data_IF_612879829829
#
_entry.id   IF_612879829829
#
_cell.length_a   1.000
_cell.length_b   1.000
_cell.length_c   1.000
_cell.angle_alpha   90.00
_cell.angle_beta   90.00
_cell.angle_gamma   90.00
#
_symmetry.space_group_name_H-M   'P 1'
#
loop_
_entity.id
_entity.type
_entity.pdbx_description
1 polymer ?
#
# COMPACT_ATOMS: atom_id res chain seq x y z
N UNK A 1 33.49 4.83 3.33
CA UNK A 1 33.62 3.87 4.47
C UNK A 1 35.34 3.92 5.19
N UNK A 2 36.33 3.68 4.17
CA UNK A 2 37.65 3.98 4.59
C UNK A 2 37.66 5.34 5.71
N UNK A 3 37.49 6.57 5.07
CA UNK A 3 37.41 7.23 5.86
C UNK A 3 36.75 7.29 7.48
N UNK A 4 35.51 6.51 7.67
CA UNK A 4 34.91 6.59 8.86
C UNK A 4 35.50 5.28 10.31
N UNK A 5 36.52 4.40 9.85
CA UNK A 5 36.95 3.87 10.80
C UNK A 5 36.01 2.86 11.16
N UNK A 6 35.50 1.91 10.20
CA UNK A 6 34.26 1.29 11.02
C UNK A 6 34.98 -0.51 10.92
N UNK A 7 34.61 -0.88 12.22
CA UNK A 7 35.06 -1.81 12.80
C UNK A 7 34.46 -2.91 12.36
N UNK A 8 32.88 -3.32 12.69
CA UNK A 8 32.23 -4.61 12.10
C UNK A 8 30.36 -3.65 11.17
N UNK A 9 30.13 -4.81 10.30
CA UNK A 9 28.96 -4.26 9.42
C UNK A 9 28.07 -5.39 9.98
N UNK A 10 26.68 -5.14 10.39
CA UNK A 10 25.91 -6.65 10.19
C UNK A 10 24.52 -6.13 9.85
N UNK A 11 24.27 -6.66 8.43
CA UNK A 11 24.09 -7.33 7.54
C UNK A 11 22.44 -7.84 7.66
N UNK A 12 21.30 -7.60 7.64
CA UNK A 12 19.87 -8.39 8.06
C UNK A 12 19.48 -9.16 6.45
N UNK A 13 19.94 -9.08 5.65
CA UNK A 13 19.99 -9.67 4.56
C UNK A 13 20.56 -9.58 3.13
N UNK A 14 20.86 -10.23 1.75
CA UNK A 14 21.55 -10.14 0.92
C UNK A 14 20.41 -9.11 0.15
N UNK A 15 21.48 -8.65 -0.94
CA UNK A 15 20.78 -7.63 -1.73
C UNK A 15 19.74 -8.72 -2.70
N UNK A 16 18.53 -8.09 -2.85
CA UNK A 16 17.72 -9.41 -3.12
C UNK A 16 17.77 -9.65 -5.05
N UNK A 17 18.43 -7.98 -5.53
CA UNK A 17 18.42 -8.46 -7.10
C UNK A 17 20.41 -8.96 -6.90
N UNK A 18 20.41 -9.70 -7.65
CA UNK A 18 21.53 -10.14 -8.48
C UNK A 18 22.48 -9.79 -8.96
N UNK A 19 22.32 -8.95 -9.46
CA UNK A 19 23.55 -8.03 -10.24
C UNK A 19 23.74 -6.65 -9.47
N UNK A 20 23.39 -6.44 -7.93
CA UNK A 20 23.87 -5.94 -7.20
C UNK A 20 24.12 -6.18 -6.05
N UNK A 21 25.13 -7.85 -6.21
CA UNK A 21 25.44 -8.54 -5.01
C UNK A 21 27.19 -8.05 -4.78
N UNK A 22 27.70 -8.38 -4.25
CA UNK A 22 29.45 -8.28 -3.43
C UNK A 22 29.25 -7.22 -2.54
N UNK A 23 28.32 -6.61 -2.33
CA UNK A 23 28.97 -5.67 -1.00
C UNK A 23 29.51 -6.17 0.12
N UNK A 24 29.20 -7.34 0.73
CA UNK A 24 29.56 -8.14 1.62
C UNK A 24 31.23 -8.54 1.55
N UNK A 25 31.62 -9.33 0.27
CA UNK A 25 32.92 -9.86 -0.12
C UNK A 25 33.57 -8.01 -0.02
N UNK A 26 33.28 -7.24 -0.61
CA UNK A 26 34.06 -6.04 -0.30
C UNK A 26 34.14 -5.24 0.58
N UNK A 27 33.63 -5.25 1.61
CA UNK A 27 33.68 -5.09 2.88
C UNK A 27 34.70 -6.03 3.59
N UNK A 28 34.26 -7.46 3.09
CA UNK A 28 35.61 -8.50 4.09
C UNK A 28 37.00 -8.11 3.42
N UNK A 29 37.12 -7.94 1.99
CA UNK A 29 38.17 -7.42 1.68
C UNK A 29 39.05 -6.25 1.72
N UNK A 30 38.01 -5.23 2.89
CA UNK A 30 38.43 -3.73 3.51
C UNK A 30 39.04 -4.29 4.51
N UNK A 31 39.15 -5.64 5.33
CA UNK A 31 39.09 -5.67 6.81
C UNK A 31 38.14 -5.67 7.77
N UNK A 32 37.04 -5.31 7.06
CA UNK A 32 35.95 -4.98 8.13
C UNK A 32 35.21 -6.47 8.56
N UNK A 33 34.78 -6.39 9.71
CA UNK A 33 34.13 -7.84 10.54
C UNK A 33 32.85 -7.55 9.83
N UNK A 34 32.08 -8.60 9.10
CA UNK A 34 31.09 -8.53 8.30
C UNK A 34 30.27 -9.82 9.00
N UNK A 35 29.02 -9.31 9.18
CA UNK A 35 27.57 -10.84 9.89
C UNK A 35 26.69 -10.53 8.84
N UNK A 36 26.17 -11.32 8.26
CA UNK A 36 24.48 -11.44 7.58
C UNK A 36 24.14 -12.27 8.16
N UNK A 37 22.65 -11.93 7.47
CA UNK A 37 21.25 -12.57 8.40
C UNK A 37 20.82 -12.46 9.56
N UNK A 38 21.12 -10.90 10.22
CA UNK A 38 20.80 -10.58 11.15
C UNK A 38 19.24 -10.08 11.26
N UNK A 39 18.07 -10.90 12.09
CA UNK A 39 16.86 -10.53 11.34
C UNK A 39 16.42 -10.47 10.30
N UNK A 40 16.92 -11.35 9.60
CA UNK A 40 16.90 -11.65 7.80
C UNK A 40 15.80 -11.85 7.46
N UNK A 41 14.71 -12.21 8.15
CA UNK A 41 12.71 -12.85 8.11
C UNK A 41 12.30 -11.41 8.41
N UNK A 42 12.50 -10.27 9.34
CA UNK A 42 11.80 -9.29 9.01
C UNK A 42 12.39 -8.57 8.37
N UNK A 43 13.82 -8.68 8.05
CA UNK A 43 13.99 -7.72 6.77
C UNK A 43 13.69 -8.18 5.07
N UNK A 44 13.32 -9.79 5.12
CA UNK A 44 12.74 -10.05 4.24
C UNK A 44 11.12 -9.71 3.82
N UNK A 45 10.27 -9.33 4.84
CA UNK A 45 9.47 -8.92 4.62
C UNK A 45 8.85 -7.33 4.78
N UNK A 46 10.33 -6.29 5.12
CA UNK A 46 10.33 -5.59 5.19
C UNK A 46 10.52 -4.85 3.08
N UNK A 47 11.06 -6.31 3.22
CA UNK A 47 11.54 -5.83 1.77
C UNK A 47 10.44 -6.53 0.48
N UNK A 48 9.62 -6.83 1.34
CA UNK A 48 8.47 -7.76 0.27
C UNK A 48 8.17 -6.90 -0.73
N UNK A 49 7.61 -5.45 -0.63
CA UNK A 49 7.12 -4.47 -1.13
C UNK A 49 8.06 -4.25 -2.52
N UNK A 50 9.67 -4.28 -2.31
CA UNK A 50 10.13 -3.85 -3.35
C UNK A 50 10.77 -5.16 -4.07
N UNK A 51 10.86 -6.44 -3.40
CA UNK A 51 11.38 -7.66 -4.34
C UNK A 51 9.93 -7.96 -5.22
N UNK A 52 8.69 -8.09 -4.96
CA UNK A 52 7.49 -8.00 -5.47
C UNK A 52 7.27 -6.89 -6.66
N UNK A 53 7.57 -5.49 -6.41
CA UNK A 53 7.51 -4.67 -7.38
C UNK A 53 8.49 -4.89 -8.47
N UNK A 54 9.74 -5.63 -8.22
CA UNK A 54 10.89 -5.46 -9.52
C UNK A 54 10.24 -6.74 -10.38
N UNK A 55 9.07 -7.53 -9.89
CA UNK A 55 8.41 -8.36 -11.90
C UNK A 55 7.27 -8.07 -11.71
N UNK A 56 6.31 -7.11 -11.02
CA UNK A 56 5.02 -7.18 -11.17
C UNK A 56 4.53 -5.91 -10.52
N UNK A 57 3.14 -5.55 -10.02
CA UNK A 57 2.90 -4.33 -8.88
C UNK A 57 2.84 -5.35 -8.10
N UNK A 58 3.19 -4.65 -6.94
CA UNK A 58 3.08 -4.84 -5.15
C UNK A 58 1.70 -4.25 -5.13
N UNK A 59 0.79 -5.08 -4.37
CA UNK A 59 -0.24 -4.58 -4.21
C UNK A 59 -1.22 -4.44 -2.71
N UNK A 60 -1.68 -3.45 -2.34
CA UNK A 60 -1.71 -3.32 -1.06
C UNK A 60 -3.15 -2.69 -1.14
N UNK A 61 -3.90 -3.45 -0.42
CA UNK A 61 -5.68 -3.36 0.19
C UNK A 61 -5.59 -2.42 1.11
N UNK A 62 -6.59 -1.15 0.80
CA UNK A 62 -6.13 -0.21 2.38
C UNK A 62 -8.09 -0.60 2.56
N UNK A 63 -8.15 -0.56 3.82
CA UNK A 63 -9.50 -0.41 4.83
C UNK A 63 -9.30 0.24 5.79
N UNK A 64 -10.79 0.99 6.03
CA UNK A 64 -10.80 1.78 7.18
C UNK A 64 -12.20 1.53 7.59
N UNK A 65 -12.60 1.11 9.04
CA UNK A 65 -13.58 0.18 9.81
C UNK A 65 -13.94 0.76 11.16
N UNK A 66 -15.13 0.76 11.78
CA UNK A 66 -15.04 0.75 12.88
C UNK A 66 -14.89 -0.44 13.69
N UNK A 67 -14.32 -0.16 15.46
CA UNK A 67 -14.44 -1.43 15.81
C UNK A 67 -15.48 -3.00 15.55
N UNK A 68 -16.19 -3.09 15.00
CA UNK A 68 -17.20 -3.77 14.67
C UNK A 68 -17.33 -3.95 13.63
N UNK A 69 -16.26 -3.62 12.66
CA UNK A 69 -16.03 -4.20 11.54
C UNK A 69 -16.57 -3.47 10.48
N UNK A 70 -17.67 -2.27 10.40
CA UNK A 70 -18.51 -1.46 10.10
C UNK A 70 -17.33 -0.84 8.68
N UNK A 71 -17.97 -0.42 7.44
CA UNK A 71 -17.49 -0.01 6.18
C UNK A 71 -18.31 1.09 6.20
N UNK A 72 -18.25 2.15 5.01
CA UNK A 72 -19.07 3.49 4.94
C UNK A 72 -19.09 4.38 5.69
N UNK A 73 -19.31 5.63 5.27
CA UNK A 73 -19.62 6.99 5.89
C UNK A 73 -18.31 7.69 5.47
N UNK A 74 -18.70 8.91 5.99
CA UNK A 74 -17.30 9.94 5.90
C UNK A 74 -16.44 9.59 7.28
N UNK A 75 -15.18 9.77 7.02
CA UNK A 75 -14.03 9.98 7.97
C UNK A 75 -13.97 8.76 8.97
N UNK A 76 -14.09 7.53 8.70
CA UNK A 76 -14.04 6.41 10.06
C UNK A 76 -13.35 6.26 10.87
N UNK A 77 -11.76 6.90 10.02
CA UNK A 77 -10.42 7.17 10.59
C UNK A 77 -10.09 8.19 11.39
N UNK A 78 -9.24 8.47 11.86
CA UNK A 78 -9.09 10.25 12.67
C UNK A 78 -7.96 10.64 11.74
N UNK A 79 -7.85 12.01 11.54
CA UNK A 79 -6.77 12.90 10.92
C UNK A 79 -5.55 12.26 10.77
N UNK A 80 -4.98 11.71 11.72
CA UNK A 80 -3.87 11.25 11.90
C UNK A 80 -3.16 9.70 11.31
N UNK A 81 -4.53 9.31 11.10
CA UNK A 81 -4.24 7.60 10.36
C UNK A 81 -4.79 8.33 8.55
N UNK A 82 -5.44 9.04 8.39
CA UNK A 82 -5.80 9.77 6.79
C UNK A 82 -4.45 10.72 6.49
N UNK A 83 -3.75 11.49 7.47
CA UNK A 83 -2.44 12.08 7.05
C UNK A 83 -1.64 10.56 6.88
N UNK A 84 -1.08 9.65 7.50
CA UNK A 84 0.21 8.69 7.01
C UNK A 84 -0.95 7.75 5.84
N UNK A 85 -2.42 7.75 5.42
CA UNK A 85 -2.26 7.46 4.34
C UNK A 85 -1.98 7.98 3.20
N UNK A 86 -2.35 9.44 3.05
CA UNK A 86 -2.29 10.42 2.23
C UNK A 86 -0.32 10.32 1.90
N UNK A 87 0.52 10.43 3.08
CA UNK A 87 1.79 9.35 3.16
C UNK A 87 2.28 8.42 1.79
N UNK A 88 1.37 7.22 2.39
CA UNK A 88 1.66 6.39 1.53
C UNK A 88 1.10 6.29 0.06
N UNK A 89 0.09 6.99 -0.33
CA UNK A 89 -0.47 7.46 -1.52
C UNK A 89 0.66 8.62 -2.10
N UNK A 90 1.59 8.71 -1.60
CA UNK A 90 2.50 9.85 -2.41
C UNK A 90 3.83 9.08 -2.83
N UNK A 91 3.95 7.88 -2.07
CA UNK A 91 4.94 6.87 -3.03
C UNK A 91 3.96 5.72 -3.66
N UNK A 92 2.89 5.53 -3.98
CA UNK A 92 2.12 5.14 -5.17
C UNK A 92 2.63 5.28 -6.23
N UNK A 93 2.84 4.02 -6.92
CA UNK A 93 2.92 4.63 -8.78
C UNK A 93 1.13 4.73 -8.88
N UNK A 94 0.38 4.16 -8.30
CA UNK A 94 -1.37 4.20 -8.99
C UNK A 94 -2.21 3.49 -7.79
N UNK A 95 -3.22 4.13 -7.70
CA UNK A 95 -4.15 4.12 -6.87
C UNK A 95 -5.28 3.22 -7.79
N UNK A 96 -5.84 2.14 -6.93
CA UNK A 96 -6.82 1.16 -7.65
C UNK A 96 -8.12 1.81 -7.42
N UNK A 97 -9.86 1.64 -7.90
CA UNK A 97 -10.51 2.15 -7.08
C UNK A 97 -11.70 1.75 -7.48
N UNK A 98 -12.24 1.05 -7.53
CA UNK A 98 -13.96 1.01 -8.17
C UNK A 98 -14.71 2.11 -8.56
N UNK A 99 -15.68 1.88 -10.17
CA UNK A 99 -16.13 2.76 -10.25
C UNK A 99 -17.40 3.79 -9.51
N UNK A 100 -17.99 2.57 -8.69
CA UNK A 100 -18.86 3.44 -7.56
C UNK A 100 -18.24 4.33 -6.64
N UNK A 101 -17.11 4.14 -6.76
CA UNK A 101 -16.45 5.37 -5.58
C UNK A 101 -16.61 6.44 -6.20
N UNK A 102 -16.23 6.41 -7.95
CA UNK A 102 -16.33 8.00 -8.46
C UNK A 102 -17.36 8.40 -8.71
N UNK A 103 -19.13 7.77 -8.37
CA UNK A 103 -20.39 7.75 -8.90
C UNK A 103 -20.88 8.16 -7.69
N UNK A 104 -20.11 7.42 -6.45
CA UNK A 104 -20.77 8.10 -4.70
C UNK A 104 -20.16 8.97 -4.33
N UNK A 105 -18.64 8.70 -4.18
CA UNK A 105 -17.93 9.42 -3.20
C UNK A 105 -17.47 10.61 -3.50
N UNK A 106 -17.49 10.57 -5.20
CA UNK A 106 -16.98 11.71 -5.78
C UNK A 106 -15.40 12.23 -5.03
N UNK A 107 -14.06 11.47 -5.40
CA UNK A 107 -13.24 11.52 -4.21
C UNK A 107 -12.20 12.32 -5.21
N UNK A 108 -11.24 13.27 -4.62
CA UNK A 108 -10.44 13.81 -5.06
C UNK A 108 -8.83 13.21 -5.35
N UNK A 109 -8.40 11.83 -4.59
CA UNK A 109 -7.84 10.81 -4.42
C UNK A 109 -6.30 11.21 -4.37
N UNK A 110 -5.59 12.60 -3.61
CA UNK A 110 -4.38 12.83 -3.67
C UNK A 110 -3.53 12.63 -2.14
N UNK A 111 -2.68 13.63 -2.24
CA UNK A 111 -1.62 13.36 -1.06
C UNK A 111 -1.68 14.78 0.00
N UNK A 112 -2.36 15.48 -0.25
CA UNK A 112 -2.51 17.19 -0.37
C UNK A 112 -2.07 16.80 1.49
N UNK A 113 -2.53 16.29 2.17
CA UNK A 113 -2.19 16.22 4.00
C UNK A 113 -0.80 16.16 4.56
N UNK A 114 0.65 15.85 3.04
CA UNK A 114 1.27 15.86 3.55
C UNK A 114 2.67 16.57 2.10
N UNK A 115 1.72 17.04 1.24
CA UNK A 115 1.88 18.03 -0.08
C UNK A 115 2.77 17.08 -0.71
N UNK A 116 2.70 16.23 -0.88
CA UNK A 116 3.10 14.77 -1.55
C UNK A 116 2.72 14.86 -3.20
N UNK A 117 3.34 13.83 -4.47
CA UNK A 117 3.02 13.87 -5.05
C UNK A 117 2.02 13.34 -5.31
N UNK A 118 0.69 13.24 -6.19
CA UNK A 118 -0.36 12.70 -6.55
C UNK A 118 -0.19 11.56 -7.52
N UNK A 119 -0.35 10.25 -7.07
CA UNK A 119 -0.42 9.15 -7.46
C UNK A 119 -1.05 8.89 -9.08
N UNK A 120 -0.98 8.20 -9.52
CA UNK A 120 -1.81 8.02 -10.86
C UNK A 120 -3.60 7.47 -10.88
N UNK A 121 -4.26 7.16 -11.28
CA UNK A 121 -5.66 6.32 -10.98
C UNK A 121 -5.98 5.39 -11.80
N UNK A 122 -6.56 4.35 -11.39
CA UNK A 122 -6.99 3.41 -11.82
C UNK A 122 -8.50 3.04 -11.71
N UNK A 123 -9.41 3.34 -12.47
CA UNK A 123 -10.94 3.10 -12.40
C UNK A 123 -11.37 1.89 -12.67
N UNK A 124 -11.25 0.83 -11.69
CA UNK A 124 -12.23 -0.63 -12.27
C UNK A 124 -13.58 -0.49 -12.79
N UNK A 125 -14.48 -0.11 -13.63
CA UNK A 125 -15.62 -0.09 -14.17
C UNK A 125 -15.30 -0.80 -15.77
N UNK A 126 -17.33 -1.80 -15.93
CA UNK A 126 -17.17 -2.21 -17.76
C UNK A 126 -18.06 -0.82 -18.10
N UNK A 127 -18.35 -0.03 -17.42
CA UNK A 127 -19.54 1.57 -17.41
C UNK A 127 -18.81 2.47 -17.58
N UNK A 128 -18.46 3.08 -18.55
CA UNK A 128 -17.85 4.46 -18.60
C UNK A 128 -18.85 5.39 -18.82
N UNK A 129 -20.40 5.32 -19.26
CA UNK A 129 -21.22 6.48 -19.29
C UNK A 129 -21.74 6.82 -18.42
N UNK A 130 -21.36 6.57 -17.14
CA UNK A 130 -22.34 7.01 -15.84
C UNK A 130 -21.04 8.39 -15.21
N UNK A 131 -19.60 8.10 -15.56
CA UNK A 131 -18.60 8.59 -14.77
C UNK A 131 -18.63 10.71 -14.95
N UNK A 132 -19.10 11.08 -14.21
CA UNK A 132 -19.23 12.64 -14.05
C UNK A 132 -17.41 13.27 -13.78
N UNK A 133 -16.94 13.48 -15.26
CA UNK A 133 -15.31 14.25 -15.15
C UNK A 133 -15.39 15.56 -14.31
N UNK A 134 -16.62 16.29 -13.94
CA UNK A 134 -16.13 17.38 -13.40
C UNK A 134 -15.76 16.82 -12.09
N UNK A 135 -16.01 16.06 -11.33
CA UNK A 135 -15.15 15.84 -10.14
C UNK A 135 -13.59 16.25 -9.77
N UNK A 136 -12.98 16.69 -8.61
CA UNK A 136 -11.95 16.69 -8.38
C UNK A 136 -10.79 15.82 -8.81
N UNK A 137 -11.01 14.71 -9.17
CA UNK A 137 -10.47 13.61 -9.44
C UNK A 137 -10.00 13.82 -10.50
N UNK A 138 -10.46 14.44 -11.57
CA UNK A 138 -9.95 14.65 -12.71
C UNK A 138 -9.19 15.96 -12.95
N UNK A 139 -9.29 16.88 -11.94
CA UNK A 139 -8.22 18.22 -12.15
C UNK A 139 -7.72 18.42 -11.30
N UNK A 140 -6.52 17.41 -11.17
CA UNK A 140 -5.25 17.13 -10.36
C UNK A 140 -4.52 16.64 -11.59
N UNK A 141 -3.34 18.11 -11.56
CA UNK A 141 -2.12 18.29 -12.66
C UNK A 141 -0.91 17.09 -12.26
N UNK A 142 -0.61 16.80 -13.35
CA UNK A 142 0.85 16.06 -13.40
C UNK A 142 0.17 14.60 -12.97
N UNK A 143 -0.90 13.64 -13.20
CA UNK A 143 -0.84 12.45 -12.81
C UNK A 143 -2.16 12.07 -14.06
N UNK A 144 -2.27 10.71 -14.32
CA UNK A 144 -2.77 9.98 -15.27
C UNK A 144 -4.19 9.52 -14.38
N UNK A 145 -5.31 9.65 -15.30
CA UNK A 145 -6.78 9.10 -14.92
C UNK A 145 -7.29 7.96 -16.05
N UNK A 146 -6.51 6.38 -15.72
CA UNK A 146 -7.20 5.26 -16.41
C UNK A 146 -8.38 4.74 -15.95
N UNK A 147 -9.52 4.51 -17.12
CA UNK A 147 -10.58 3.34 -16.75
C UNK A 147 -10.36 2.47 -17.67
N UNK A 148 -11.49 1.40 -17.30
CA UNK A 148 -10.90 -0.17 -17.52
C UNK A 148 -11.59 -1.24 -16.83
N UNK A 149 -12.03 -2.95 -17.23
CA UNK A 149 -12.08 -3.83 -17.07
C UNK A 149 -10.99 -5.08 -16.87
N UNK A 150 -9.88 -4.22 -17.45
CA UNK A 150 -9.01 -5.30 -17.35
C UNK A 150 -7.61 -4.62 -16.45
N UNK A 151 -6.86 -5.57 -15.39
CA UNK A 151 -6.00 -5.04 -15.14
C UNK A 151 -4.65 -5.92 -15.07
N UNK A 152 -4.51 -6.07 -16.36
CA UNK A 152 -3.14 -5.86 -16.85
C UNK A 152 -1.58 -5.38 -16.67
N UNK A 153 -1.69 -4.30 -16.33
CA UNK A 153 -1.13 -3.40 -15.72
C UNK A 153 -0.53 -3.68 -14.24
N UNK A 154 -1.27 -4.59 -13.44
CA UNK A 154 -0.75 -5.68 -12.43
C UNK A 154 0.35 -6.13 -12.83
N UNK A 155 0.48 -6.73 -14.04
CA UNK A 155 2.04 -7.50 -14.50
C UNK A 155 2.90 -7.00 -14.83
N UNK A 156 2.87 -5.19 -14.43
CA UNK A 156 4.22 -4.19 -14.67
C UNK A 156 4.31 -4.07 -13.29
N UNK A 157 5.99 -3.74 -12.96
CA UNK A 157 6.54 -3.43 -12.00
C UNK A 157 5.81 -1.80 -11.23
N UNK A 158 5.54 -1.84 -10.38
CA UNK A 158 4.79 -0.69 -9.58
C UNK A 158 4.38 -1.02 -8.72
N UNK A 159 4.11 0.20 -7.58
CA UNK A 159 3.29 0.07 -6.20
C UNK A 159 1.84 0.30 -6.19
N UNK A 160 1.10 -0.41 -6.06
CA UNK A 160 -0.42 -0.14 -5.99
C UNK A 160 -1.03 -0.16 -5.00
N UNK A 161 -1.87 1.20 -4.71
CA UNK A 161 -3.07 1.11 -3.51
C UNK A 161 -4.03 0.62 -3.73
N UNK A 162 -5.14 -0.29 -3.70
CA UNK A 162 -6.41 0.17 -3.67
C UNK A 162 -6.96 0.24 -2.77
N UNK A 163 -8.10 0.96 -3.16
CA UNK A 163 -8.79 1.96 -2.31
C UNK A 163 -10.61 1.25 -2.61
N UNK A 164 -11.11 0.41 -2.04
CA UNK A 164 -12.39 -0.05 -2.46
C UNK A 164 -12.91 -0.48 -0.71
N UNK A 165 -14.38 -0.76 -1.42
CA UNK A 165 -15.23 -1.29 -0.76
C UNK A 165 -15.08 -2.84 -0.38
N UNK A 166 -16.55 -4.02 0.24
CA UNK A 166 -16.29 -5.35 -0.29
C UNK A 166 -16.18 -5.63 -1.28
N UNK A 167 -16.95 -5.32 -2.16
CA UNK A 167 -17.28 -5.91 -3.62
C UNK A 167 -15.91 -6.04 -4.34
N UNK A 168 -14.82 -4.59 -4.11
CA UNK A 168 -13.58 -4.50 -4.61
C UNK A 168 -12.52 -5.54 -3.91
N UNK A 169 -12.50 -6.08 -2.49
CA UNK A 169 -11.97 -7.17 -1.93
C UNK A 169 -12.11 -8.02 -2.48
N UNK A 170 -12.98 -8.22 -2.87
CA UNK A 170 -13.41 -10.06 -2.89
C UNK A 170 -12.97 -10.19 -4.55
N UNK A 171 -13.42 -8.69 -4.96
CA UNK A 171 -13.04 -9.41 -6.38
C UNK A 171 -11.41 -9.48 -6.85
N UNK A 172 -10.35 -8.83 -5.80
CA UNK A 172 -9.11 -8.79 -5.79
C UNK A 172 -8.61 -9.47 -4.83
N UNK A 173 -8.98 -10.49 -4.04
CA UNK A 173 -8.50 -11.02 -3.22
C UNK A 173 -7.42 -11.89 -3.42
N UNK A 174 -7.35 -12.74 -5.01
CA UNK A 174 -5.94 -13.16 -5.16
C UNK A 174 -4.73 -12.19 -5.42
N UNK A 175 -5.16 -11.30 -5.95
CA UNK A 175 -4.04 -9.95 -6.67
C UNK A 175 -3.78 -9.03 -5.22
N UNK A 176 -4.04 -9.17 -4.37
CA UNK A 176 -3.56 -8.40 -2.96
C UNK A 176 -2.61 -9.36 -2.32
N UNK A 177 -1.32 -8.41 -1.88
CA UNK A 177 -0.07 -9.11 -1.49
C UNK A 177 -0.45 -8.78 0.41
N UNK A 178 -0.74 -7.14 0.45
CA UNK A 178 -0.49 -7.03 1.67
C UNK A 178 -2.25 -6.29 2.15
N UNK A 179 -2.54 -6.49 3.10
CA UNK A 179 -3.51 -5.42 3.74
C UNK A 179 -3.20 -4.40 4.69
N UNK A 180 -3.59 -3.37 4.57
CA UNK A 180 -3.45 -2.13 5.73
C UNK A 180 -5.08 -1.86 5.90
N UNK A 181 -5.51 -2.09 7.42
CA UNK A 181 -6.35 -1.45 7.84
C UNK A 181 -6.40 -0.57 9.09
N UNK A 182 -7.00 0.70 8.78
CA UNK A 182 -7.13 1.68 9.81
C UNK A 182 -8.60 1.01 10.93
N UNK A 183 -8.42 0.81 12.49
CA UNK A 183 -9.16 0.14 12.93
C UNK A 183 -9.57 1.29 13.93
N UNK A 184 -10.92 2.20 13.70
CA UNK A 184 -11.17 3.56 14.57
C UNK A 184 -12.13 2.77 15.99
N UNK A 185 -11.59 3.23 17.36
CA UNK A 185 -12.43 2.83 18.36
C UNK A 185 -14.18 3.61 18.26
N UNK A 186 -14.78 3.17 17.39
CA UNK A 186 -15.80 3.57 17.03
C UNK A 186 -16.65 2.43 17.08
N UNK A 187 -18.17 2.38 17.43
CA UNK A 187 -19.04 1.36 16.60
C UNK A 187 -20.34 2.01 15.94
N UNK A 188 -20.35 1.65 14.76
CA UNK A 188 -21.14 2.15 13.70
C UNK A 188 -22.30 1.18 13.90
N UNK A 189 -23.67 1.48 13.21
CA UNK A 189 -25.14 1.31 12.63
C UNK A 189 -24.90 0.48 10.86
N UNK A 190 -23.64 0.84 10.61
CA UNK A 190 -24.00 0.76 9.19
C UNK A 190 -24.12 -0.57 9.04
N UNK A 191 -24.52 -1.00 7.60
CA UNK A 191 -24.94 -2.29 7.37
C UNK A 191 -23.85 -2.56 6.42
N UNK A 192 -23.07 -2.05 5.65
CA UNK A 192 -21.91 -2.39 5.28
C UNK A 192 -20.85 -3.36 5.85
N UNK A 193 -20.06 -4.03 5.34
CA UNK A 193 -19.26 -4.67 6.07
C UNK A 193 -18.53 -5.07 4.70
N UNK A 194 -17.39 -6.03 4.98
CA UNK A 194 -16.82 -6.80 3.95
C UNK A 194 -17.11 -8.64 4.19
N UNK A 195 -17.64 -8.72 2.62
CA UNK A 195 -17.91 -10.11 2.73
C UNK A 195 -16.47 -11.15 1.52
N UNK A 196 -15.59 -11.47 2.58
CA UNK A 196 -14.39 -12.08 1.94
C UNK A 196 -13.74 -12.73 2.60
N UNK A 197 -13.50 -14.33 2.80
CA UNK A 197 -12.51 -14.89 3.30
C UNK A 197 -11.32 -15.08 2.98
N UNK A 198 -10.44 -14.10 3.84
CA UNK A 198 -8.94 -14.00 3.71
C UNK A 198 -8.21 -15.00 5.33
N UNK A 199 -6.97 -15.87 4.70
CA UNK A 199 -6.29 -15.80 5.88
C UNK A 199 -4.84 -15.06 5.99
N UNK A 200 -4.49 -14.23 6.79
CA UNK A 200 -3.83 -13.17 6.60
C UNK A 200 -2.67 -13.70 8.00
N UNK A 201 -1.53 -13.32 7.84
CA UNK A 201 -0.65 -13.17 8.81
C UNK A 201 -0.46 -11.35 8.95
N UNK A 202 -0.43 -11.13 10.66
CA UNK A 202 -0.58 -10.05 10.91
C UNK A 202 1.30 -9.74 10.53
N UNK A 203 1.71 -8.90 10.11
CA UNK A 203 3.41 -8.27 9.83
C UNK A 203 3.58 -6.86 11.31
N UNK A 204 2.29 -6.32 11.24
CA UNK A 204 2.69 -5.09 12.32
C UNK A 204 1.44 -4.45 12.76
N UNK A 205 1.51 -4.19 14.14
CA UNK A 205 0.27 -3.55 15.01
C UNK A 205 1.22 -2.29 15.49
N UNK A 206 0.57 -1.25 14.85
CA UNK A 206 0.94 0.26 15.36
C UNK A 206 -0.55 1.19 15.92
N UNK A 207 -0.23 2.17 16.65
CA UNK A 207 -1.31 2.91 17.42
C UNK A 207 -0.94 4.33 16.83
N UNK A 208 -2.01 4.86 15.74
CA UNK A 208 -2.09 6.03 15.45
C UNK A 208 -3.28 7.47 16.31
N UNK A 209 -2.67 8.36 17.13
CA UNK A 209 -4.01 8.54 18.28
C UNK A 209 -4.72 7.63 18.78
N UNK A 210 -5.76 7.57 18.10
CA UNK A 210 -6.94 6.37 19.20
C UNK A 210 -7.00 5.41 17.98
N UNK A 211 -7.06 5.46 16.50
CA UNK A 211 -6.85 4.02 15.62
C UNK A 211 -5.64 3.67 15.95
N UNK A 212 -6.13 2.01 15.35
CA UNK A 212 -5.38 0.67 15.54
C UNK A 212 -4.89 0.78 14.21
N UNK A 213 -4.08 0.80 13.51
CA UNK A 213 -3.13 0.36 12.55
C UNK A 213 -2.82 -1.14 12.01
N UNK A 214 -3.29 -1.90 11.27
CA UNK A 214 -2.58 -3.49 11.16
C UNK A 214 -2.09 -3.64 9.81
N UNK A 215 -1.02 -4.35 9.77
CA UNK A 215 -0.54 -4.47 8.37
C UNK A 215 -0.73 -5.89 8.22
N UNK A 216 -0.80 -6.68 7.47
CA UNK A 216 -1.10 -7.90 7.37
C UNK A 216 -0.58 -8.36 5.80
N UNK A 217 0.05 -9.56 5.83
CA UNK A 217 0.12 -10.31 4.34
C UNK A 217 -0.94 -11.82 4.05
N UNK A 218 -1.32 -11.65 2.98
CA UNK A 218 -1.80 -13.18 3.03
C UNK A 218 -1.10 -14.41 2.97
N UNK A 219 -1.56 -15.23 3.53
CA UNK A 219 -0.81 -16.78 3.72
C UNK A 219 -2.21 -17.82 3.84
#
# INVERSE_FOLDING_TARGET
>A
MGDLNIKSVYIACKDPVAKHSGGEEYLTNLGINVKCGILEHEAKELLEPFTVWQNRAFVVFKLAQSLNGRIGGKNISSLTSRTHMHSIRSVCSKLLIGGSTVRIDRPTLDSRLVKGKAPDVFIYSKDEKEIDRNIPLFNIENRSVEMGDNLDFLNLPSLVMVEGGAGMLEALKDKIDWLLVYQAPTLSANKLSYNADLRLKTLHIDKKEEDIIIWSKKI
#
